data_IF_825561531752
#
_entry.id   IF_825561531752
#
_cell.length_a   1.000
_cell.length_b   1.000
_cell.length_c   1.000
_cell.angle_alpha   90.00
_cell.angle_beta   90.00
_cell.angle_gamma   90.00
#
_symmetry.space_group_name_H-M   'P 1'
#
loop_
_entity.id
_entity.type
_entity.pdbx_description
1 polymer ?
#
# COMPACT_ATOMS: atom_id res chain seq x y z
N UNK A 1 -4.25 -48.00 19.74
CA UNK A 1 -3.62 -46.38 19.66
C UNK A 1 -3.98 -45.99 18.15
N UNK A 2 -4.87 -45.71 18.01
CA UNK A 2 -4.60 -45.02 16.25
C UNK A 2 -3.31 -43.68 16.38
N UNK A 3 -2.26 -43.63 15.63
CA UNK A 3 -1.53 -43.05 15.97
C UNK A 3 -1.56 -41.50 15.46
N UNK A 4 -2.70 -40.96 14.98
CA UNK A 4 -3.66 -39.86 15.06
C UNK A 4 -3.90 -39.01 16.14
N UNK A 5 -3.97 -39.58 17.23
CA UNK A 5 -4.19 -39.21 19.02
C UNK A 5 -2.84 -38.86 19.62
N UNK A 6 -1.59 -39.27 18.68
CA UNK A 6 -0.66 -38.45 19.94
C UNK A 6 -0.59 -36.89 20.26
N UNK A 7 -0.37 -36.21 21.11
CA UNK A 7 -0.47 -34.74 21.80
C UNK A 7 0.17 -33.94 20.54
N UNK A 8 1.00 -34.41 19.69
CA UNK A 8 1.89 -33.33 18.92
C UNK A 8 1.16 -33.30 17.77
N UNK A 9 0.19 -34.55 17.57
CA UNK A 9 -1.02 -33.80 16.17
C UNK A 9 -2.32 -33.24 16.38
N UNK A 10 -2.56 -33.11 18.01
CA UNK A 10 -3.60 -32.08 18.24
C UNK A 10 -3.05 -30.81 18.55
N UNK A 11 -1.83 -30.30 18.43
CA UNK A 11 -1.20 -29.30 18.97
C UNK A 11 -1.65 -28.52 17.57
N UNK A 12 -2.69 -27.20 18.16
CA UNK A 12 -2.59 -26.04 17.03
C UNK A 12 -2.36 -24.90 17.63
N UNK A 13 -0.81 -24.35 17.52
CA UNK A 13 -0.83 -23.07 18.02
C UNK A 13 -1.37 -21.72 17.43
N UNK A 14 -1.10 -20.81 18.19
CA UNK A 14 -1.66 -19.54 17.68
C UNK A 14 -0.66 -19.40 16.60
N UNK A 15 -1.16 -19.40 15.34
CA UNK A 15 -0.50 -18.74 13.76
C UNK A 15 -0.62 -17.01 13.82
N UNK A 16 0.63 -16.26 13.87
CA UNK A 16 0.88 -14.97 13.81
C UNK A 16 0.99 -15.00 11.99
N UNK A 17 -0.06 -14.01 11.39
CA UNK A 17 0.66 -13.41 10.38
C UNK A 17 1.87 -12.04 10.02
N UNK A 18 2.87 -12.19 9.96
CA UNK A 18 3.54 -11.28 9.87
C UNK A 18 3.91 -10.41 8.09
N UNK A 19 3.13 -9.94 7.95
CA UNK A 19 3.54 -9.21 6.60
C UNK A 19 4.13 -8.33 6.35
N UNK A 20 5.26 -7.94 5.44
CA UNK A 20 5.76 -6.87 4.85
C UNK A 20 4.87 -5.37 4.08
N UNK A 21 5.55 -4.65 5.23
CA UNK A 21 4.64 -3.23 5.94
C UNK A 21 4.15 -2.65 4.82
N UNK A 22 3.16 -2.15 4.84
CA UNK A 22 2.89 -1.50 3.26
C UNK A 22 3.35 -0.09 3.27
N UNK A 23 3.62 0.80 3.92
CA UNK A 23 4.36 1.74 4.50
C UNK A 23 6.18 1.57 3.98
N UNK A 24 6.39 0.15 3.79
CA UNK A 24 7.91 0.58 2.61
C UNK A 24 7.82 0.04 1.73
N UNK A 25 6.85 -0.75 0.99
CA UNK A 25 6.87 -0.65 -0.89
C UNK A 25 7.05 0.59 -1.42
N UNK A 26 7.91 1.75 -0.91
CA UNK A 26 8.00 2.52 -1.83
C UNK A 26 8.51 2.66 -3.11
N UNK A 27 8.54 1.76 -4.13
CA UNK A 27 8.36 1.70 -5.43
C UNK A 27 7.21 1.49 -5.52
N UNK A 28 5.86 0.83 -4.65
CA UNK A 28 4.46 1.11 -5.72
C UNK A 28 3.92 2.18 -4.67
N UNK A 29 4.56 2.89 -3.92
CA UNK A 29 3.95 4.26 -2.98
C UNK A 29 3.95 5.45 -4.29
N UNK A 30 5.62 5.57 -4.84
CA UNK A 30 5.84 6.44 -5.59
C UNK A 30 5.11 6.33 -7.26
N UNK A 31 4.73 4.71 -7.50
CA UNK A 31 4.53 5.25 -8.80
C UNK A 31 2.84 5.10 -8.90
N UNK A 32 1.77 4.93 -7.75
CA UNK A 32 1.13 5.49 -7.58
C UNK A 32 0.65 6.55 -7.17
N UNK A 33 1.47 7.07 -6.36
CA UNK A 33 1.47 9.10 -6.07
C UNK A 33 1.95 9.84 -7.91
N UNK A 34 2.57 9.03 -8.34
CA UNK A 34 2.62 9.47 -9.63
C UNK A 34 1.79 9.57 -10.81
N UNK A 35 0.85 8.31 -10.80
CA UNK A 35 -0.50 7.68 -11.28
C UNK A 35 -1.44 9.03 -11.32
N UNK A 36 -1.17 8.94 -9.74
CA UNK A 36 -2.63 10.35 -9.34
C UNK A 36 -2.35 11.41 -9.82
N UNK A 37 -1.57 12.17 -9.10
CA UNK A 37 -0.93 13.27 -10.03
C UNK A 37 -0.68 13.65 -11.09
N UNK A 38 -0.85 12.61 -12.01
CA UNK A 38 -1.35 12.57 -13.79
C UNK A 38 -2.68 12.63 -13.95
N UNK A 39 -3.53 12.38 -13.04
CA UNK A 39 -4.85 12.80 -13.46
C UNK A 39 -5.33 13.84 -13.45
N UNK A 40 -6.57 14.10 -14.72
CA UNK A 40 -7.19 15.34 -15.04
C UNK A 40 -8.58 15.96 -14.47
N UNK A 41 -9.07 14.71 -13.98
CA UNK A 41 -9.95 15.01 -13.12
C UNK A 41 -10.01 14.49 -12.18
N UNK A 42 -11.06 14.66 -10.57
CA UNK A 42 -11.09 14.18 -9.56
C UNK A 42 -12.01 13.23 -9.62
N UNK A 43 -13.14 12.92 -10.92
CA UNK A 43 -13.35 11.78 -10.95
C UNK A 43 -12.43 10.53 -11.46
N UNK A 44 -11.71 10.73 -12.14
CA UNK A 44 -10.56 9.66 -12.84
C UNK A 44 -9.60 9.30 -11.57
N UNK A 45 -9.53 10.33 -10.63
CA UNK A 45 -8.57 10.08 -9.22
C UNK A 45 -9.60 9.26 -8.76
N UNK A 46 -10.36 9.71 -7.92
CA UNK A 46 -11.33 8.82 -7.58
C UNK A 46 -11.51 7.30 -7.91
N UNK A 47 -11.53 7.00 -9.01
CA UNK A 47 -12.16 5.96 -9.73
C UNK A 47 -10.73 4.67 -9.69
N UNK A 48 -9.34 5.52 -9.69
CA UNK A 48 -8.02 4.82 -10.01
C UNK A 48 -7.93 4.61 -8.46
N UNK A 49 -8.18 5.41 -7.58
CA UNK A 49 -8.02 5.38 -5.90
C UNK A 49 -8.79 3.90 -5.78
N UNK A 50 -10.34 3.69 -5.83
CA UNK A 50 -10.38 2.64 -5.49
C UNK A 50 -10.26 1.06 -6.49
N UNK A 51 -9.76 1.67 -7.38
CA UNK A 51 -8.94 0.36 -7.87
C UNK A 51 -8.15 0.11 -7.27
N UNK A 52 -7.06 0.48 -7.29
CA UNK A 52 -5.63 0.69 -6.39
C UNK A 52 -6.38 -0.40 -5.02
N UNK A 53 -7.31 0.39 -4.41
CA UNK A 53 -7.52 0.21 -2.97
C UNK A 53 -8.11 -1.61 -2.61
N UNK A 54 -9.20 -1.78 -4.03
CA UNK A 54 -9.47 -2.77 -4.20
C UNK A 54 -8.86 -4.61 -4.40
N UNK A 55 -7.65 -3.70 -5.25
CA UNK A 55 -6.10 -4.26 -5.99
C UNK A 55 -5.29 -5.27 -4.42
N UNK A 56 -5.27 -4.35 -3.29
CA UNK A 56 -4.84 -4.34 -2.53
C UNK A 56 -5.60 -5.14 -1.45
N UNK A 57 -7.17 -4.74 -1.21
CA UNK A 57 -7.95 -5.74 -0.53
C UNK A 57 -7.75 -7.01 -0.87
N UNK A 58 -7.77 -7.52 -2.07
CA UNK A 58 -7.80 -9.10 -2.54
C UNK A 58 -6.79 -9.74 -2.54
N UNK A 59 -5.73 -8.98 -2.65
CA UNK A 59 -4.17 -9.16 -2.60
C UNK A 59 -4.30 -9.67 -0.45
N UNK A 60 -4.23 -8.66 0.09
CA UNK A 60 -4.21 -9.05 1.49
C UNK A 60 -5.18 -10.04 1.85
N UNK A 61 -6.48 -10.15 1.92
CA UNK A 61 -7.45 -11.43 1.69
C UNK A 61 -6.50 -12.22 1.83
N UNK A 62 -6.31 -12.46 0.24
CA UNK A 62 -5.82 -13.85 -0.45
C UNK A 62 -4.51 -14.20 0.51
N UNK A 63 -4.05 -13.44 1.09
CA UNK A 63 -2.71 -13.87 2.01
C UNK A 63 -3.00 -14.48 3.69
N UNK A 64 -4.98 -14.05 3.76
CA UNK A 64 -5.32 -14.40 5.23
C UNK A 64 -4.89 -13.60 5.85
N UNK A 65 -4.71 -12.19 5.36
CA UNK A 65 -4.80 -11.02 6.69
C UNK A 65 -6.34 -10.69 7.22
N UNK A 66 -6.51 -10.59 8.64
CA UNK A 66 -7.82 -10.53 8.78
C UNK A 66 -8.56 -9.29 8.20
N UNK A 67 -9.46 -8.41 8.20
CA UNK A 67 -10.34 -7.58 7.65
C UNK A 67 -9.44 -6.16 8.38
N UNK A 68 -9.56 -5.87 9.79
CA UNK A 68 -9.14 -4.86 10.43
C UNK A 68 -7.57 -4.57 10.43
N UNK A 69 -7.01 -5.74 10.29
CA UNK A 69 -6.01 -5.25 9.59
C UNK A 69 -5.54 -5.10 8.43
N UNK A 70 -6.31 -5.92 7.50
CA UNK A 70 -6.38 -5.18 5.99
C UNK A 70 -6.39 -3.52 5.90
N UNK A 71 -7.64 -2.94 6.77
CA UNK A 71 -8.03 -1.48 6.90
C UNK A 71 -7.00 -0.66 6.91
N UNK A 72 -6.17 -1.21 8.25
CA UNK A 72 -4.69 -0.58 8.57
C UNK A 72 -3.40 -0.23 8.13
N UNK A 73 -3.72 -1.42 6.86
CA UNK A 73 -2.13 -1.61 5.86
C UNK A 73 -2.51 -0.67 4.98
N UNK A 74 -3.98 -1.16 4.56
CA UNK A 74 -4.68 0.25 3.44
C UNK A 74 -4.07 1.61 3.65
N UNK A 75 -4.66 1.84 4.56
CA UNK A 75 -4.35 3.13 5.27
C UNK A 75 -3.46 3.55 5.32
N UNK A 76 -2.20 3.04 6.10
CA UNK A 76 -1.20 3.29 5.98
C UNK A 76 -0.50 3.87 4.85
N UNK A 77 -0.60 2.97 3.95
CA UNK A 77 -0.73 2.56 2.08
C UNK A 77 -0.48 4.42 1.59
N UNK A 78 -1.81 4.29 2.08
CA UNK A 78 -2.34 5.80 1.22
C UNK A 78 -1.94 7.19 1.70
N UNK A 79 -1.66 7.06 3.24
CA UNK A 79 -1.21 8.30 3.84
C UNK A 79 0.61 8.64 3.72
N UNK A 80 0.86 7.19 3.51
CA UNK A 80 2.22 6.96 2.25
C UNK A 80 2.37 7.75 1.34
N UNK A 81 1.17 7.48 -0.15
CA UNK A 81 1.11 8.13 -1.63
C UNK A 81 0.61 9.26 -1.07
N UNK A 82 -0.08 9.88 -0.16
CA UNK A 82 -0.78 11.41 0.12
C UNK A 82 0.49 12.21 0.70
N UNK A 83 1.76 11.76 1.36
CA UNK A 83 3.24 12.32 1.78
C UNK A 83 3.98 12.16 0.24
N UNK A 84 4.09 11.12 -0.52
CA UNK A 84 4.69 11.15 -1.83
C UNK A 84 4.33 12.10 -3.02
N UNK A 85 2.89 12.13 -3.17
CA UNK A 85 2.07 13.54 -3.76
C UNK A 85 2.26 14.85 -3.72
N UNK A 86 2.47 15.13 -1.92
CA UNK A 86 3.22 16.40 -1.65
C UNK A 86 4.28 16.50 -1.76
N UNK A 87 5.51 15.34 -1.96
CA UNK A 87 6.96 15.78 -2.18
C UNK A 87 6.66 16.17 -3.66
N UNK A 88 5.91 15.56 -4.81
CA UNK A 88 6.23 15.59 -5.86
C UNK A 88 5.50 17.26 -6.41
N UNK A 89 4.75 17.60 -5.75
CA UNK A 89 4.06 19.01 -6.11
C UNK A 89 5.70 20.21 -5.50
N UNK A 90 5.92 19.85 -4.64
CA UNK A 90 7.34 20.51 -4.32
C UNK A 90 8.76 20.86 -4.89
N UNK A 91 8.95 19.32 -5.81
CA UNK A 91 9.99 18.90 -6.63
C UNK A 91 9.37 19.65 -7.85
N UNK A 92 8.32 20.11 -8.37
CA UNK A 92 7.59 20.62 -9.62
C UNK A 92 7.82 22.20 -9.70
N UNK A 93 7.46 22.71 -8.24
CA UNK A 93 7.74 24.14 -8.41
C UNK A 93 8.77 24.80 -8.08
N UNK A 94 9.78 24.21 -7.75
CA UNK A 94 11.48 24.95 -8.16
C UNK A 94 11.85 24.16 -9.59
N UNK A 95 11.99 25.19 -10.15
CA UNK A 95 12.01 25.42 -11.32
C UNK A 95 13.69 25.69 -11.47
N UNK A 96 14.52 24.68 -11.86
CA UNK A 96 16.17 25.03 -12.66
C UNK A 96 15.67 25.49 -13.73
N UNK A 97 15.98 26.65 -13.87
CA UNK A 97 16.31 27.79 -14.80
C UNK A 97 17.54 27.71 -14.96
N UNK A 98 18.39 27.02 -15.61
CA UNK A 98 19.84 27.44 -15.43
C UNK A 98 20.55 28.73 -16.24
N UNK A 99 19.50 29.52 -16.41
CA UNK A 99 19.97 30.88 -17.52
C UNK A 99 20.26 32.19 -16.57
N UNK A 100 20.35 31.85 -15.29
CA UNK A 100 20.03 33.41 -14.65
C UNK A 100 21.60 34.00 -13.94
N UNK A 101 22.44 33.88 -15.14
CA UNK A 101 23.81 34.44 -14.91
C UNK A 101 24.73 34.65 -15.89
N UNK A 102 24.41 36.30 -16.39
CA UNK A 102 25.60 37.04 -17.15
C UNK A 102 25.98 38.23 -16.60
#
# INVERSE_FOLDING_TARGET
>A
MHDHDLPLFAWRPACQLILFPMTARVGKVRDVARKLASKTTARHADYYCSQVTEALRLHLEKVGLGEAQQDEQIGAFWSKVDQEMVRLTYRGTGSHDPRGAA
#
